data_IF_188666036956
#
_entry.id   IF_188666036956
#
_cell.length_a   1.000
_cell.length_b   1.000
_cell.length_c   1.000
_cell.angle_alpha   90.00
_cell.angle_beta   90.00
_cell.angle_gamma   90.00
#
_symmetry.space_group_name_H-M   'P 1'
#
loop_
_entity.id
_entity.type
_entity.pdbx_description
1 polymer ?
#
# COMPACT_ATOMS: atom_id res chain seq x y z
N UNK A 1 12.52 44.75 66.45
CA UNK A 1 12.71 44.59 67.86
C UNK A 1 12.25 43.06 67.81
N UNK A 2 13.07 41.80 68.30
CA UNK A 2 12.34 40.23 68.72
C UNK A 2 12.00 39.80 66.94
N UNK A 3 12.12 38.49 66.42
CA UNK A 3 13.60 38.12 66.59
C UNK A 3 12.84 37.18 67.58
N UNK A 4 12.10 35.41 67.42
CA UNK A 4 12.45 34.30 68.47
C UNK A 4 12.43 33.18 67.55
N UNK A 5 13.66 32.52 67.74
CA UNK A 5 13.78 31.15 67.48
C UNK A 5 12.82 30.15 68.36
N UNK A 6 13.18 28.95 67.83
CA UNK A 6 13.44 27.77 68.69
C UNK A 6 12.73 26.47 68.09
N UNK A 7 14.52 25.49 67.81
CA UNK A 7 14.25 23.80 67.92
C UNK A 7 14.39 23.34 68.77
N UNK A 8 14.37 22.23 69.39
CA UNK A 8 13.27 20.66 68.34
C UNK A 8 12.97 20.35 69.43
N UNK A 9 13.06 18.89 69.86
CA UNK A 9 14.13 17.59 70.01
C UNK A 9 12.73 16.82 68.52
N UNK A 10 14.00 15.26 68.50
CA UNK A 10 13.37 14.73 68.10
C UNK A 10 13.31 13.04 68.96
N UNK A 11 12.13 12.26 68.23
CA UNK A 11 12.27 10.62 68.99
C UNK A 11 12.59 9.37 67.94
N UNK A 12 13.76 8.64 68.49
CA UNK A 12 13.67 7.50 67.64
C UNK A 12 12.53 6.08 67.14
N UNK A 13 13.06 5.86 66.30
CA UNK A 13 13.05 3.90 66.56
C UNK A 13 12.56 3.51 65.11
N UNK A 14 13.09 1.81 65.26
CA UNK A 14 12.19 0.78 64.42
C UNK A 14 11.91 0.92 62.97
N UNK A 15 13.34 -0.14 62.46
CA UNK A 15 13.14 -0.93 61.48
C UNK A 15 11.82 -1.64 60.93
N UNK A 16 11.09 -1.86 60.30
CA UNK A 16 10.93 -3.38 59.84
C UNK A 16 10.58 -3.70 58.52
N UNK A 17 11.51 -5.14 57.93
CA UNK A 17 11.60 -5.65 57.12
C UNK A 17 10.70 -6.69 56.71
N UNK A 18 9.64 -6.29 56.22
CA UNK A 18 8.97 -7.25 55.62
C UNK A 18 8.40 -7.38 54.20
N UNK A 19 8.20 -8.95 53.92
CA UNK A 19 6.65 -9.04 52.98
C UNK A 19 7.01 -8.40 51.58
N UNK A 20 8.48 -8.77 50.67
CA UNK A 20 7.89 -8.82 49.29
C UNK A 20 7.61 -9.97 48.93
N UNK A 21 5.88 -10.40 48.75
CA UNK A 21 5.22 -11.19 48.18
C UNK A 21 5.05 -11.00 46.52
N UNK A 22 5.91 -11.26 46.02
CA UNK A 22 5.94 -11.99 44.66
C UNK A 22 4.47 -12.79 44.40
N UNK A 23 3.18 -12.23 43.83
CA UNK A 23 2.55 -12.60 43.13
C UNK A 23 2.78 -13.15 41.78
N UNK A 24 2.48 -14.89 42.28
CA UNK A 24 2.19 -15.45 41.08
C UNK A 24 1.85 -15.67 39.90
N UNK A 25 1.49 -14.81 38.78
CA UNK A 25 0.68 -14.57 38.00
C UNK A 25 0.87 -15.64 37.61
N UNK A 26 -0.72 -16.79 37.57
CA UNK A 26 -0.87 -17.58 36.31
C UNK A 26 -0.92 -17.59 35.06
N UNK A 27 -0.49 -18.21 34.05
CA UNK A 27 -0.23 -18.48 32.75
C UNK A 27 -2.00 -18.64 32.81
N UNK A 28 -2.66 -18.17 32.08
CA UNK A 28 -4.22 -18.65 32.05
C UNK A 28 -5.61 -17.80 32.32
N UNK A 29 -5.78 -16.87 30.91
CA UNK A 29 -6.53 -15.92 30.59
C UNK A 29 -6.24 -15.37 29.56
N UNK A 30 -6.00 -15.79 28.19
CA UNK A 30 -5.91 -14.89 26.72
C UNK A 30 -7.12 -14.62 26.48
N UNK A 31 -7.85 -13.04 26.51
CA UNK A 31 -9.18 -12.69 26.21
C UNK A 31 -9.48 -13.23 24.80
N UNK A 32 -10.88 -13.17 24.93
CA UNK A 32 -11.19 -13.92 23.36
C UNK A 32 -10.69 -13.52 22.32
N UNK A 33 -10.15 -13.95 20.92
CA UNK A 33 -9.50 -13.51 20.08
C UNK A 33 -10.91 -12.93 19.27
N UNK A 34 -11.04 -11.44 18.72
CA UNK A 34 -11.87 -11.21 17.75
C UNK A 34 -11.32 -11.30 16.90
N UNK A 35 -12.19 -12.38 16.01
CA UNK A 35 -12.03 -13.01 14.41
C UNK A 35 -12.38 -12.07 13.71
N UNK A 36 -11.79 -11.47 12.84
CA UNK A 36 -12.43 -10.39 11.99
C UNK A 36 -13.47 -11.38 10.80
N UNK A 37 -14.33 -10.79 10.88
CA UNK A 37 -15.62 -11.84 10.40
C UNK A 37 -15.96 -11.45 8.70
N UNK A 38 -15.18 -12.39 8.44
CA UNK A 38 -15.59 -13.27 6.76
C UNK A 38 -16.65 -12.56 5.88
N UNK A 39 -16.19 -12.27 4.78
CA UNK A 39 -17.75 -11.42 4.25
C UNK A 39 -18.01 -12.86 3.67
N UNK A 40 -19.46 -12.76 3.15
CA UNK A 40 -19.81 -14.22 2.95
C UNK A 40 -19.87 -14.35 1.20
N UNK A 41 -19.16 -15.22 0.92
CA UNK A 41 -19.46 -15.82 -0.29
C UNK A 41 -20.05 -15.33 -1.18
N UNK A 42 -20.52 -15.08 -1.73
CA UNK A 42 -21.67 -14.34 -3.43
C UNK A 42 -20.91 -15.31 -4.21
N UNK A 43 -22.14 -16.28 -4.60
CA UNK A 43 -21.70 -17.45 -5.53
C UNK A 43 -22.36 -16.62 -7.09
N UNK A 44 -21.52 -16.13 -7.62
CA UNK A 44 -22.06 -15.77 -9.12
C UNK A 44 -21.79 -16.40 -10.37
N UNK A 45 -22.59 -17.22 -10.96
CA UNK A 45 -22.97 -17.83 -12.04
C UNK A 45 -22.26 -17.57 -13.14
N UNK A 46 -21.29 -18.91 -13.74
CA UNK A 46 -20.89 -18.82 -15.10
C UNK A 46 -21.77 -18.61 -16.25
N UNK A 47 -21.99 -17.84 -17.52
CA UNK A 47 -22.27 -17.51 -18.72
C UNK A 47 -21.32 -17.86 -19.45
N UNK A 48 -21.73 -19.34 -20.41
CA UNK A 48 -20.49 -18.95 -21.47
C UNK A 48 -21.70 -18.82 -22.37
N UNK A 49 -21.10 -18.49 -23.82
CA UNK A 49 -21.38 -18.06 -25.11
C UNK A 49 -20.13 -18.31 -26.20
N UNK A 50 -20.81 -19.15 -26.99
CA UNK A 50 -20.26 -19.14 -28.57
C UNK A 50 -20.75 -18.61 -29.39
N UNK A 51 -19.53 -18.79 -30.71
CA UNK A 51 -20.23 -17.92 -31.85
C UNK A 51 -19.12 -16.43 -32.58
N UNK A 52 -18.52 -16.49 -33.52
CA UNK A 52 -19.05 -17.51 -34.92
C UNK A 52 -18.85 -16.73 -36.33
N UNK A 53 -17.69 -17.34 -37.15
CA UNK A 53 -17.35 -16.95 -38.39
C UNK A 53 -17.15 -15.05 -38.96
N UNK A 54 -16.37 -15.30 -39.49
CA UNK A 54 -17.03 -14.15 -41.19
C UNK A 54 -15.91 -13.30 -41.42
N UNK A 55 -15.61 -13.52 -42.71
CA UNK A 55 -15.54 -12.80 -43.83
C UNK A 55 -14.43 -11.36 -44.18
N UNK A 56 -13.98 -11.59 -45.36
CA UNK A 56 -13.80 -10.65 -46.48
C UNK A 56 -12.46 -9.54 -45.98
N UNK A 57 -11.44 -10.14 -47.01
CA UNK A 57 -10.46 -9.14 -47.51
C UNK A 57 -10.79 -8.38 -48.40
N UNK A 58 -10.65 -6.71 -47.49
CA UNK A 58 -10.53 -5.89 -48.75
C UNK A 58 -9.19 -4.92 -48.97
N UNK A 59 -9.10 -5.30 -49.98
CA UNK A 59 -7.06 -4.46 -50.34
C UNK A 59 -7.67 -3.09 -50.49
N UNK A 60 -6.94 -2.01 -49.58
CA UNK A 60 -6.47 -1.06 -49.97
C UNK A 60 -5.75 -0.02 -51.18
N UNK A 61 -6.44 1.02 -51.37
CA UNK A 61 -6.16 1.78 -52.93
C UNK A 61 -4.26 2.11 -52.32
N UNK A 62 -3.42 2.52 -52.50
CA UNK A 62 -2.36 2.97 -52.38
C UNK A 62 -2.64 4.50 -52.90
N UNK A 63 -3.52 5.80 -52.03
CA UNK A 63 -3.61 6.50 -52.30
C UNK A 63 -1.53 6.80 -52.42
N UNK A 64 -1.46 8.08 -53.84
CA UNK A 64 0.28 8.20 -53.84
C UNK A 64 0.28 9.54 -53.76
N UNK A 65 0.50 10.04 -51.93
CA UNK A 65 0.56 11.48 -51.62
C UNK A 65 1.85 11.61 -52.40
N UNK A 66 1.46 12.82 -53.61
CA UNK A 66 2.63 13.92 -53.70
C UNK A 66 2.95 14.36 -52.56
N UNK A 67 4.17 14.62 -52.78
CA UNK A 67 5.09 15.09 -51.90
C UNK A 67 4.94 16.58 -52.26
N UNK A 68 4.38 17.47 -51.35
CA UNK A 68 4.54 19.28 -51.46
C UNK A 68 5.63 19.43 -51.34
N UNK A 69 7.12 19.73 -51.60
CA UNK A 69 7.77 20.29 -51.12
C UNK A 69 7.67 21.66 -50.88
N UNK A 70 7.90 21.54 -49.23
CA UNK A 70 8.18 22.74 -48.16
C UNK A 70 9.16 23.66 -48.68
N UNK A 71 9.39 25.46 -48.69
CA UNK A 71 10.51 25.84 -48.63
C UNK A 71 11.08 25.51 -47.70
N UNK A 72 12.41 25.46 -47.48
CA UNK A 72 13.08 26.14 -46.34
C UNK A 72 12.89 27.29 -45.48
N UNK A 73 12.83 28.12 -44.61
CA UNK A 73 12.85 29.06 -44.16
C UNK A 73 12.04 29.48 -43.13
N UNK A 74 10.81 28.61 -42.61
CA UNK A 74 10.21 28.69 -41.78
C UNK A 74 10.27 28.74 -40.20
N UNK A 75 11.14 29.54 -39.63
CA UNK A 75 11.18 29.31 -38.24
C UNK A 75 10.21 29.17 -37.67
N UNK A 76 10.66 27.67 -36.96
CA UNK A 76 9.94 26.94 -35.94
C UNK A 76 9.21 27.93 -34.65
N UNK A 77 7.75 28.24 -34.40
CA UNK A 77 6.96 28.91 -33.37
C UNK A 77 7.53 28.07 -32.39
N UNK A 78 8.28 28.63 -30.80
CA UNK A 78 8.58 28.36 -30.14
C UNK A 78 7.55 27.18 -29.11
N UNK A 79 7.47 26.19 -29.37
CA UNK A 79 6.62 25.03 -28.56
C UNK A 79 5.83 25.35 -27.28
N UNK A 80 4.71 25.47 -27.30
CA UNK A 80 3.78 25.28 -26.09
C UNK A 80 4.65 24.19 -25.17
N UNK A 81 4.86 24.63 -23.51
CA UNK A 81 5.65 24.22 -22.69
C UNK A 81 5.40 22.99 -22.62
N UNK A 82 5.76 21.59 -22.65
CA UNK A 82 5.42 20.61 -22.45
C UNK A 82 4.73 20.40 -21.29
N UNK A 83 3.42 19.89 -21.18
CA UNK A 83 2.90 19.80 -19.89
C UNK A 83 2.98 18.74 -18.67
N UNK A 84 4.55 19.37 -17.72
CA UNK A 84 5.08 18.44 -16.38
C UNK A 84 4.20 17.43 -16.44
N UNK A 85 5.13 16.47 -16.87
CA UNK A 85 3.68 14.86 -17.28
C UNK A 85 3.69 14.64 -15.55
N UNK A 86 2.62 13.73 -15.14
CA UNK A 86 2.35 13.43 -14.31
C UNK A 86 3.80 12.28 -13.53
N UNK A 87 4.10 12.30 -13.73
CA UNK A 87 5.70 12.34 -12.99
C UNK A 87 5.32 12.40 -11.20
N UNK A 88 6.23 12.03 -10.62
CA UNK A 88 6.51 12.99 -9.08
C UNK A 88 7.85 13.36 -9.40
N UNK A 89 8.45 13.96 -8.79
CA UNK A 89 9.83 14.24 -8.69
C UNK A 89 10.65 13.14 -8.60
N UNK A 90 12.18 13.11 -8.77
CA UNK A 90 13.32 12.60 -8.07
C UNK A 90 12.94 12.33 -6.73
N UNK A 91 12.83 11.24 -6.12
CA UNK A 91 12.57 10.83 -4.59
C UNK A 91 13.84 11.26 -3.71
N UNK A 92 13.47 11.47 -2.72
CA UNK A 92 15.30 12.20 -1.46
C UNK A 92 15.36 10.62 -1.05
N UNK A 93 17.01 10.41 -0.50
CA UNK A 93 17.24 9.05 0.42
C UNK A 93 16.33 8.84 0.99
N UNK A 94 15.78 9.41 1.83
CA UNK A 94 14.75 8.85 2.77
C UNK A 94 13.60 8.14 2.04
N UNK A 95 13.17 8.87 1.01
CA UNK A 95 11.73 8.35 0.21
C UNK A 95 12.04 7.23 -0.53
N UNK A 96 13.38 7.22 -1.07
CA UNK A 96 13.84 5.76 -1.91
C UNK A 96 14.19 4.60 -0.80
N UNK A 97 14.71 4.93 0.47
CA UNK A 97 14.69 3.81 1.58
C UNK A 97 13.09 3.41 2.12
N UNK A 98 12.33 4.16 1.81
CA UNK A 98 11.32 3.68 1.95
C UNK A 98 10.38 2.97 1.06
N UNK A 99 10.40 3.07 -0.05
CA UNK A 99 10.38 2.34 -1.64
C UNK A 99 10.89 1.18 -1.56
N UNK A 100 12.18 1.04 -0.88
CA UNK A 100 12.59 -0.01 -1.11
C UNK A 100 12.17 -1.06 0.53
N UNK A 101 12.17 -0.37 1.86
CA UNK A 101 11.17 -1.37 2.24
C UNK A 101 10.69 -1.77 2.57
N UNK A 102 8.92 -0.87 1.45
CA UNK A 102 8.13 -1.30 0.63
C UNK A 102 8.45 -3.07 0.25
N UNK A 103 9.17 -2.91 -0.91
CA UNK A 103 9.37 -3.59 -1.88
C UNK A 103 9.93 -4.66 -1.11
N UNK A 104 10.93 -5.07 0.39
CA UNK A 104 11.18 -5.74 1.30
C UNK A 104 9.88 -6.56 2.22
N UNK A 105 9.29 -5.36 2.00
CA UNK A 105 7.76 -6.24 2.77
C UNK A 105 6.66 -6.90 2.05
N UNK A 106 6.79 -6.34 0.70
CA UNK A 106 5.88 -7.47 -0.59
C UNK A 106 4.55 -6.36 -0.56
N UNK A 107 3.56 -7.05 -0.89
CA UNK A 107 2.07 -6.78 -1.59
C UNK A 107 1.10 -6.04 0.21
N UNK A 108 0.56 -5.31 0.28
CA UNK A 108 0.09 -5.01 1.67
C UNK A 108 -1.42 -5.73 1.62
N UNK A 109 -1.89 -5.97 0.22
CA UNK A 109 -2.89 -6.76 0.91
C UNK A 109 -2.43 -7.94 1.27
N UNK A 110 -1.41 -8.63 0.77
CA UNK A 110 -1.43 -10.06 1.07
C UNK A 110 -0.51 -10.43 2.72
N UNK A 111 0.02 -9.20 3.46
CA UNK A 111 0.18 -8.88 4.48
C UNK A 111 -1.12 -9.15 5.02
N UNK A 112 -2.10 -8.19 4.86
CA UNK A 112 -3.25 -7.84 5.65
C UNK A 112 -4.10 -9.48 5.48
N UNK A 113 -4.27 -10.18 4.69
CA UNK A 113 -4.43 -11.43 4.51
C UNK A 113 -3.86 -12.64 5.19
N UNK A 114 -3.09 -12.44 6.19
CA UNK A 114 -1.62 -13.48 6.35
C UNK A 114 -1.00 -14.01 5.77
N UNK A 115 -0.87 -13.86 4.17
CA UNK A 115 -0.21 -14.59 3.38
C UNK A 115 1.32 -14.95 3.05
N UNK A 116 1.68 -13.64 3.55
CA UNK A 116 2.97 -13.39 4.16
C UNK A 116 3.66 -12.46 2.96
N UNK A 117 4.51 -12.88 2.44
CA UNK A 117 5.50 -12.29 1.50
C UNK A 117 4.97 -12.66 0.17
N UNK A 118 4.44 -12.11 -0.52
CA UNK A 118 4.04 -11.69 -1.88
C UNK A 118 4.88 -10.82 -2.56
N UNK A 119 5.92 -10.66 -3.55
CA UNK A 119 6.39 -9.39 -4.56
C UNK A 119 5.48 -8.18 -4.73
N UNK A 120 5.85 -7.14 -4.99
CA UNK A 120 4.85 -6.14 -5.33
C UNK A 120 5.96 -4.77 -6.02
N UNK A 121 4.71 -4.47 -6.71
CA UNK A 121 5.61 -3.04 -7.12
C UNK A 121 4.91 -1.79 -6.48
N UNK A 122 5.62 -0.55 -6.15
CA UNK A 122 5.30 0.32 -5.55
C UNK A 122 4.26 1.53 -6.10
N UNK A 123 3.52 1.68 -5.90
CA UNK A 123 1.93 2.36 -6.25
C UNK A 123 1.96 3.85 -5.43
N UNK A 124 1.84 4.50 -6.30
CA UNK A 124 1.82 6.07 -6.29
C UNK A 124 0.20 6.45 -5.59
N UNK A 125 -0.63 6.46 -4.43
CA UNK A 125 -1.84 6.91 -4.23
C UNK A 125 -1.87 8.71 -4.94
N UNK A 126 -3.01 8.68 -5.28
CA UNK A 126 -3.89 9.85 -5.78
C UNK A 126 -4.39 10.28 -5.38
N UNK A 127 -4.88 11.94 -5.67
CA UNK A 127 -5.48 12.72 -4.63
C UNK A 127 -7.19 12.03 -5.23
N UNK A 128 -7.26 12.11 -4.31
CA UNK A 128 -9.04 11.32 -4.13
C UNK A 128 -9.08 9.90 -4.70
N UNK A 129 -7.68 9.34 -4.80
CA UNK A 129 -8.24 7.79 -5.11
C UNK A 129 -8.50 7.26 -6.11
N UNK A 130 -8.89 8.18 -7.32
CA UNK A 130 -8.67 8.21 -8.61
C UNK A 130 -8.31 7.74 -9.80
N UNK A 131 -8.31 6.99 -10.44
CA UNK A 131 -7.25 6.52 -11.54
C UNK A 131 -7.20 8.12 -12.49
N UNK A 132 -6.03 8.91 -12.74
CA UNK A 132 -5.92 9.69 -13.48
C UNK A 132 -5.99 11.01 -12.89
N UNK A 133 -5.90 10.73 -11.35
CA UNK A 133 -5.68 11.69 -10.73
C UNK A 133 -4.17 12.42 -10.23
N UNK A 134 -3.68 13.42 -9.74
CA UNK A 134 -2.57 13.89 -9.31
C UNK A 134 -1.96 12.83 -8.36
N UNK A 135 -0.50 12.47 -8.31
CA UNK A 135 -0.43 11.57 -7.55
C UNK A 135 -0.03 12.31 -6.00
N UNK A 136 -0.39 11.99 -4.99
CA UNK A 136 -0.18 12.18 -3.32
C UNK A 136 1.91 12.72 -3.75
N UNK A 137 2.14 11.86 -3.48
CA UNK A 137 4.21 11.94 -3.59
C UNK A 137 4.30 10.67 -3.11
N UNK A 138 5.77 10.84 -3.09
CA UNK A 138 6.69 9.69 -2.96
C UNK A 138 6.51 8.67 -1.45
N UNK A 139 5.80 9.71 -0.09
CA UNK A 139 5.34 9.49 0.85
C UNK A 139 3.87 8.79 1.12
N UNK A 140 3.25 8.72 -0.04
CA UNK A 140 2.29 8.38 -0.45
C UNK A 140 2.19 6.99 -1.38
N UNK A 141 2.85 6.12 -1.02
CA UNK A 141 2.98 4.60 -1.70
C UNK A 141 3.12 3.55 -0.92
N UNK A 142 2.23 2.76 -1.83
CA UNK A 142 2.20 1.12 -0.88
C UNK A 142 2.49 0.41 -2.14
N UNK A 143 2.75 -1.17 -0.87
CA UNK A 143 3.07 -2.00 -2.27
C UNK A 143 2.12 -3.04 -2.69
N UNK A 144 1.90 -3.36 -3.80
CA UNK A 144 0.80 -4.05 -4.47
C UNK A 144 1.07 -4.91 -5.38
N UNK A 145 1.07 -6.09 -5.43
CA UNK A 145 1.35 -7.23 -6.47
C UNK A 145 0.37 -7.28 -7.78
N UNK A 146 1.15 -8.08 -8.74
CA UNK A 146 0.64 -7.78 -10.08
C UNK A 146 -1.29 -7.54 -9.99
N UNK A 147 -1.95 -8.55 -9.65
CA UNK A 147 -3.05 -8.68 -9.67
C UNK A 147 -3.76 -7.21 -8.64
N UNK A 148 -3.48 -7.48 -7.60
CA UNK A 148 -4.20 -5.88 -6.66
C UNK A 148 -4.10 -4.62 -7.50
N UNK A 149 -2.81 -4.98 -8.04
CA UNK A 149 -2.19 -3.27 -8.56
C UNK A 149 -2.92 -3.02 -10.24
N UNK A 150 -2.56 -4.07 -10.81
CA UNK A 150 -2.85 -4.34 -12.35
C UNK A 150 -3.80 -4.89 -12.96
N UNK A 151 -4.08 -5.77 -12.26
CA UNK A 151 -5.54 -6.97 -12.87
C UNK A 151 -4.79 -8.37 -13.54
N UNK A 152 -3.56 -8.21 -13.37
CA UNK A 152 -2.68 -9.19 -13.82
C UNK A 152 -2.20 -10.47 -12.92
N UNK A 153 -2.94 -11.83 -13.36
CA UNK A 153 -2.91 -12.55 -12.95
C UNK A 153 -1.14 -13.50 -12.70
N UNK A 154 -1.05 -13.43 -11.61
CA UNK A 154 0.64 -14.25 -11.51
C UNK A 154 0.53 -15.55 -11.15
N UNK A 155 2.20 -16.08 -10.94
CA UNK A 155 2.30 -17.64 -10.45
C UNK A 155 1.15 -18.32 -10.48
N UNK A 156 0.97 -18.85 -12.13
CA UNK A 156 0.38 -19.80 -12.71
C UNK A 156 -0.93 -19.40 -12.60
N UNK A 157 -1.32 -18.86 -11.75
CA UNK A 157 -2.93 -18.57 -11.51
C UNK A 157 -3.70 -17.94 -12.36
N UNK A 158 -4.90 -18.34 -12.29
CA UNK A 158 -5.64 -17.12 -13.16
C UNK A 158 -6.47 -16.17 -12.37
N UNK A 159 -7.31 -15.06 -13.39
CA UNK A 159 -7.73 -14.31 -12.81
C UNK A 159 -9.19 -14.29 -11.42
N UNK A 160 -9.73 -15.65 -11.75
CA UNK A 160 -10.58 -15.89 -10.90
C UNK A 160 -10.04 -16.42 -9.20
N UNK A 161 -9.14 -17.17 -9.54
CA UNK A 161 -7.97 -17.63 -8.33
C UNK A 161 -7.73 -16.43 -7.59
N UNK A 162 -6.94 -15.39 -8.62
CA UNK A 162 -6.25 -14.65 -7.98
C UNK A 162 -7.61 -13.54 -7.04
N UNK A 163 -8.68 -13.71 -7.81
CA UNK A 163 -9.87 -12.68 -7.23
C UNK A 163 -10.39 -13.66 -5.69
N UNK A 164 -10.33 -14.83 -5.88
CA UNK A 164 -10.59 -15.55 -4.43
C UNK A 164 -9.59 -15.83 -3.49
N UNK A 165 -8.58 -15.51 -3.62
CA UNK A 165 -7.62 -15.17 -2.89
C UNK A 165 -6.86 -14.30 -2.17
N UNK A 166 -7.17 -13.24 -3.08
CA UNK A 166 -6.85 -11.62 -2.91
C UNK A 166 -7.54 -10.74 -2.46
N UNK A 167 -8.69 -10.72 -3.41
CA UNK A 167 -9.75 -10.28 -3.32
C UNK A 167 -10.03 -9.73 -4.84
N UNK A 168 -10.76 -8.39 -5.06
CA UNK A 168 -10.98 -7.62 -6.12
C UNK A 168 -9.72 -7.19 -6.39
N UNK A 169 -9.02 -6.37 -7.95
CA UNK A 169 -8.33 -5.95 -8.25
C UNK A 169 -8.54 -4.46 -8.35
N UNK A 170 -7.35 -3.42 -7.50
CA UNK A 170 -7.45 -1.66 -7.67
C UNK A 170 -8.26 -1.47 -9.00
N UNK A 171 -7.20 -1.59 -9.78
CA UNK A 171 -7.67 -1.50 -11.20
C UNK A 171 -8.68 -2.07 -12.23
N UNK A 172 -8.90 -3.31 -11.81
CA UNK A 172 -10.38 -3.83 -12.58
C UNK A 172 -11.55 -3.68 -11.73
N UNK A 173 -11.54 -3.48 -10.32
CA UNK A 173 -12.93 -3.57 -9.39
C UNK A 173 -12.68 -2.45 -8.24
N UNK A 174 -12.23 -1.52 -8.95
CA UNK A 174 -12.03 0.01 -7.94
C UNK A 174 -13.09 0.28 -6.61
N UNK A 175 -14.13 -0.16 -7.10
CA UNK A 175 -15.27 0.04 -6.32
C UNK A 175 -15.16 -0.83 -5.37
N UNK A 176 -15.61 -2.35 -5.41
CA UNK A 176 -15.41 -3.42 -4.46
C UNK A 176 -14.08 -3.44 -3.63
N UNK A 177 -13.31 -3.02 -4.28
CA UNK A 177 -11.64 -3.01 -3.64
C UNK A 177 -11.70 -1.90 -2.75
N UNK A 178 -12.44 -0.80 -2.46
CA UNK A 178 -12.48 0.16 -1.76
C UNK A 178 -13.62 -0.24 -0.31
N UNK A 179 -14.30 -1.32 -0.75
CA UNK A 179 -15.18 -1.58 0.17
C UNK A 179 -14.93 -2.93 0.96
N UNK A 180 -13.63 -3.82 -0.16
CA UNK A 180 -13.66 -5.26 0.49
C UNK A 180 -12.11 -5.13 1.11
N UNK A 181 -11.36 -4.28 0.19
CA UNK A 181 -9.96 -4.54 0.79
C UNK A 181 -9.27 -3.08 2.02
N UNK A 182 -10.10 -2.12 1.32
CA UNK A 182 -9.39 -0.77 2.01
C UNK A 182 -9.88 0.27 0.61
N UNK A 183 -9.73 1.87 1.79
CA UNK A 183 -9.66 3.20 0.80
C UNK A 183 -7.55 3.44 1.02
N UNK A 184 -7.47 4.13 0.10
CA UNK A 184 -6.06 4.78 -0.08
C UNK A 184 -5.26 4.93 0.87
N UNK A 185 -6.15 5.22 2.07
CA UNK A 185 -5.33 5.95 3.49
C UNK A 185 -5.03 5.06 4.37
N UNK A 186 -6.64 4.50 4.39
CA UNK A 186 -6.47 2.72 5.43
C UNK A 186 -4.71 1.81 4.64
N UNK A 187 -4.95 1.89 3.47
CA UNK A 187 -3.98 0.90 2.66
C UNK A 187 -2.70 1.45 2.93
N UNK A 188 -2.51 2.95 3.35
CA UNK A 188 -1.21 4.00 3.65
C UNK A 188 -0.92 3.85 5.12
N UNK A 189 -1.89 4.16 6.15
CA UNK A 189 -1.87 3.64 7.45
C UNK A 189 -1.05 2.07 7.93
N UNK A 190 -1.67 1.34 7.03
CA UNK A 190 -1.38 0.30 7.33
C UNK A 190 0.21 -0.24 6.64
N UNK A 191 0.55 0.37 5.56
CA UNK A 191 1.78 0.24 4.69
C UNK A 191 3.12 0.68 5.85
N UNK A 192 2.61 2.27 6.51
CA UNK A 192 3.10 2.97 7.40
C UNK A 192 3.79 1.83 8.84
N UNK A 193 2.74 1.36 9.81
CA UNK A 193 2.80 0.39 9.98
C UNK A 193 3.72 -1.01 10.39
N UNK A 194 3.54 -1.81 8.79
CA UNK A 194 4.29 -2.27 8.70
C UNK A 194 5.72 -1.84 8.09
N UNK A 195 6.35 -0.52 7.60
CA UNK A 195 7.76 0.09 7.61
C UNK A 195 8.25 0.02 8.73
N UNK A 196 7.46 0.73 9.97
CA UNK A 196 7.83 0.66 11.05
C UNK A 196 8.49 -0.44 11.53
N UNK A 197 7.54 -1.66 11.84
CA UNK A 197 7.94 -3.20 12.15
C UNK A 197 9.35 -3.45 11.86
N UNK A 198 8.97 -3.36 10.04
CA UNK A 198 10.19 -3.73 9.02
C UNK A 198 11.31 -3.08 9.78
N UNK A 199 11.04 -1.80 9.57
CA UNK A 199 12.67 -1.11 10.38
C UNK A 199 13.11 -1.53 11.84
N UNK A 200 12.06 -1.53 12.75
CA UNK A 200 12.36 -2.29 14.12
C UNK A 200 12.77 -3.38 14.02
N UNK A 201 12.62 -4.24 13.12
CA UNK A 201 13.02 -5.74 12.78
C UNK A 201 14.44 -5.75 12.20
N UNK A 202 14.64 -5.19 11.37
CA UNK A 202 15.72 -4.61 10.95
C UNK A 202 17.22 -4.21 11.68
N UNK A 203 16.64 -3.56 12.25
CA UNK A 203 17.46 -2.64 13.33
C UNK A 203 18.20 -3.29 14.57
N UNK A 204 17.46 -4.53 14.69
CA UNK A 204 17.83 -5.18 16.16
C UNK A 204 18.42 -6.10 14.83
N UNK A 205 18.86 -6.55 14.04
CA UNK A 205 19.19 -7.56 12.98
C UNK A 205 20.74 -6.77 12.59
N UNK A 206 21.60 -6.07 13.20
CA UNK A 206 22.86 -5.35 12.99
C UNK A 206 23.61 -6.62 12.07
N UNK A 207 24.14 -5.82 11.17
CA UNK A 207 24.75 -6.76 10.30
C UNK A 207 26.17 -7.72 10.57
#
# INVERSE_FOLDING_TARGET
>A
MCRWQHEPPGIHSARSVHGRQRRVLHPGSLPAEVQPQRPARAQCRAAADHGGAGAAKGRRPVVSHRRRDRPDGARRAPGRPMKRGRSTSTPTATQQRRMDAITEIGCVVAQALGLGFVPCEVHHLTVGGKHGQKRRGHDFTIGLNPWSHRGEPFGGMNAATCEQMLGPSYAKQPRRFRQEVGNDDYLLDLQNTLIEQHLEKTSWRAA
#
